data_IF_955763484371
#
_entry.id   IF_955763484371
#
_cell.length_a   1.000
_cell.length_b   1.000
_cell.length_c   1.000
_cell.angle_alpha   90.00
_cell.angle_beta   90.00
_cell.angle_gamma   90.00
#
_symmetry.space_group_name_H-M   'P 1'
#
loop_
_entity.id
_entity.type
_entity.pdbx_description
1 polymer ?
#
# COMPACT_ATOMS: atom_id res chain seq x y z
N UNK A 1 19.06 29.33 15.90
CA UNK A 1 20.31 28.51 15.87
C UNK A 1 19.78 27.35 15.52
N UNK A 2 19.95 27.41 14.02
CA UNK A 2 20.25 26.28 12.68
C UNK A 2 20.81 24.91 13.58
N UNK A 3 20.28 23.88 14.17
CA UNK A 3 20.99 22.65 14.80
C UNK A 3 21.66 22.32 13.55
N UNK A 4 23.11 22.66 13.49
CA UNK A 4 24.06 21.77 12.23
C UNK A 4 23.42 20.26 11.79
N UNK A 5 23.14 20.44 11.03
CA UNK A 5 22.63 18.67 10.38
C UNK A 5 23.95 18.12 10.79
N UNK A 6 24.26 17.14 11.60
CA UNK A 6 25.16 16.19 11.08
C UNK A 6 25.00 15.16 10.04
N UNK A 7 26.33 15.48 8.87
CA UNK A 7 25.91 14.96 7.72
C UNK A 7 26.39 13.54 7.43
N UNK A 8 25.43 12.37 8.62
CA UNK A 8 26.09 11.31 8.35
C UNK A 8 25.00 10.30 7.99
N UNK A 9 25.17 8.68 7.63
CA UNK A 9 24.67 7.76 7.34
C UNK A 9 23.55 7.70 8.57
N UNK A 10 24.28 7.79 9.88
CA UNK A 10 23.43 7.49 10.90
C UNK A 10 22.53 8.18 11.31
N UNK A 11 22.58 9.66 10.63
CA UNK A 11 21.37 10.66 10.47
C UNK A 11 20.25 10.19 9.53
N UNK A 12 20.49 9.81 8.62
CA UNK A 12 19.82 9.28 7.65
C UNK A 12 19.33 8.18 8.66
N UNK A 13 19.42 7.32 9.00
CA UNK A 13 18.95 6.03 9.37
C UNK A 13 18.07 6.64 10.66
N UNK A 14 18.28 7.58 11.40
CA UNK A 14 17.93 7.89 12.74
C UNK A 14 16.25 8.43 11.91
N UNK A 15 16.34 9.06 11.00
CA UNK A 15 15.21 9.80 10.65
C UNK A 15 14.16 9.28 9.61
N UNK A 16 14.52 8.47 9.04
CA UNK A 16 13.59 7.56 8.62
C UNK A 16 12.89 6.63 9.44
N UNK A 17 13.48 5.73 10.28
CA UNK A 17 13.17 5.13 11.38
C UNK A 17 12.24 5.90 12.21
N UNK A 18 12.28 7.24 12.41
CA UNK A 18 11.66 8.15 13.46
C UNK A 18 10.70 8.68 12.57
N UNK A 19 10.15 8.67 11.02
CA UNK A 19 9.15 9.12 10.09
C UNK A 19 8.30 8.23 10.32
N UNK A 20 9.11 6.63 9.86
CA UNK A 20 7.59 5.74 9.89
C UNK A 20 7.23 5.72 11.59
N UNK A 21 8.09 6.12 12.30
CA UNK A 21 7.11 5.70 13.84
C UNK A 21 5.88 7.33 14.06
N UNK A 22 6.40 8.62 13.52
CA UNK A 22 5.78 9.60 13.38
C UNK A 22 4.30 9.42 12.07
N UNK A 23 4.46 8.63 11.12
CA UNK A 23 3.82 8.28 10.44
C UNK A 23 2.74 7.39 11.35
N UNK A 24 2.91 6.23 11.69
CA UNK A 24 2.48 5.57 12.70
C UNK A 24 1.76 6.05 13.66
N UNK A 25 1.92 6.83 14.42
CA UNK A 25 1.47 7.88 15.51
C UNK A 25 0.63 8.90 14.71
N UNK A 26 0.20 9.20 13.08
CA UNK A 26 -0.56 10.35 12.89
C UNK A 26 -0.55 11.24 12.97
N UNK A 27 0.97 11.55 12.57
CA UNK A 27 1.95 13.22 12.64
C UNK A 27 2.31 13.00 10.97
N UNK A 28 1.33 12.83 10.10
CA UNK A 28 1.47 13.03 8.67
C UNK A 28 3.17 14.09 8.39
N UNK A 29 2.57 14.84 8.73
CA UNK A 29 3.62 16.40 8.00
C UNK A 29 4.98 16.52 8.94
N UNK A 30 5.09 15.63 10.07
CA UNK A 30 6.17 15.91 10.72
C UNK A 30 7.07 14.96 10.16
N UNK A 31 6.62 13.46 10.04
CA UNK A 31 6.89 12.27 9.08
C UNK A 31 7.86 12.49 8.17
N UNK A 32 6.97 13.43 6.86
CA UNK A 32 7.04 14.12 5.78
C UNK A 32 9.01 15.09 6.16
N UNK A 33 8.46 16.30 7.13
CA UNK A 33 10.00 16.66 7.31
C UNK A 33 11.26 15.96 7.33
N UNK A 34 10.56 15.07 8.18
CA UNK A 34 11.81 13.98 8.48
C UNK A 34 12.46 13.18 7.25
N UNK A 35 11.73 12.94 6.89
CA UNK A 35 11.89 12.26 4.96
C UNK A 35 12.73 13.27 4.33
N UNK A 36 12.27 14.43 4.16
CA UNK A 36 12.64 15.74 3.37
C UNK A 36 13.95 15.82 3.68
N UNK A 37 14.46 16.00 5.48
CA UNK A 37 15.82 16.18 5.88
C UNK A 37 16.26 14.95 6.00
N UNK A 38 16.01 13.63 5.53
CA UNK A 38 16.54 12.59 5.39
C UNK A 38 17.49 12.64 3.77
N UNK A 39 16.45 12.58 2.99
CA UNK A 39 16.96 13.23 1.51
C UNK A 39 17.69 14.06 1.41
N UNK A 40 17.85 15.73 1.82
CA UNK A 40 19.05 16.11 1.99
C UNK A 40 20.01 15.67 2.58
N UNK A 41 20.16 15.10 3.27
CA UNK A 41 21.50 14.48 3.90
C UNK A 41 22.04 13.57 3.50
N UNK A 42 21.65 13.02 2.93
CA UNK A 42 21.76 11.19 2.28
C UNK A 42 21.91 11.61 0.64
N UNK A 43 21.45 13.25 0.31
CA UNK A 43 22.32 13.70 -1.17
C UNK A 43 23.57 13.90 -0.67
N UNK A 44 23.85 15.07 0.43
CA UNK A 44 24.81 15.79 0.38
C UNK A 44 26.35 15.07 0.75
N UNK A 45 25.93 13.67 1.47
CA UNK A 45 26.88 12.98 2.13
C UNK A 45 26.87 11.74 0.65
N UNK A 46 26.56 11.90 -0.39
CA UNK A 46 26.63 11.29 -1.53
C UNK A 46 26.13 10.16 -1.14
N UNK A 47 25.62 9.36 -0.97
CA UNK A 47 24.87 7.82 -0.80
C UNK A 47 24.37 7.46 -2.01
N UNK A 48 23.93 7.97 -2.36
CA UNK A 48 23.10 7.76 -4.09
C UNK A 48 24.41 7.38 -5.04
N UNK A 49 25.81 7.41 -4.84
CA UNK A 49 26.51 7.11 -5.87
C UNK A 49 26.73 5.24 -5.33
N UNK A 50 27.44 4.68 -5.98
CA UNK A 50 27.83 3.24 -6.22
C UNK A 50 29.30 3.79 -5.86
N UNK A 51 30.06 4.51 -5.59
CA UNK A 51 31.43 5.01 -4.91
C UNK A 51 31.28 5.34 -3.93
N UNK A 52 30.14 6.20 -3.25
CA UNK A 52 30.26 6.38 -1.82
C UNK A 52 30.84 5.30 -1.05
N UNK A 53 30.48 3.65 -1.45
CA UNK A 53 30.97 2.69 -0.85
C UNK A 53 32.86 3.00 -0.86
N UNK A 54 33.52 3.49 -1.97
CA UNK A 54 34.67 3.17 -1.96
C UNK A 54 35.63 4.75 -0.87
N UNK A 55 34.63 6.04 -1.25
CA UNK A 55 35.21 6.72 -0.22
C UNK A 55 35.29 6.75 1.26
N UNK A 56 34.62 5.78 1.97
CA UNK A 56 34.82 5.74 3.18
C UNK A 56 36.45 5.22 3.60
N UNK A 57 36.89 5.75 4.55
CA UNK A 57 38.72 5.73 4.94
C UNK A 57 38.84 4.31 5.26
N UNK A 58 38.11 3.50 5.82
CA UNK A 58 38.58 1.84 6.09
C UNK A 58 37.18 1.26 5.93
N UNK A 59 36.15 0.97 4.86
CA UNK A 59 34.85 0.50 5.17
C UNK A 59 35.15 -1.44 5.13
N UNK A 60 34.24 -1.64 5.97
CA UNK A 60 34.21 -3.16 6.50
C UNK A 60 32.67 -3.35 5.44
N UNK A 61 32.68 -4.33 4.30
CA UNK A 61 31.73 -4.71 3.48
C UNK A 61 30.22 -4.76 4.12
N UNK A 62 30.21 -5.16 5.82
CA UNK A 62 28.87 -4.95 6.49
C UNK A 62 28.72 -3.69 6.24
N UNK A 63 29.80 -2.58 6.92
CA UNK A 63 28.87 -0.76 6.99
C UNK A 63 28.57 -0.14 5.15
N UNK A 64 29.42 -0.71 4.16
CA UNK A 64 29.11 -0.69 2.90
C UNK A 64 27.63 -0.94 3.04
N UNK A 65 27.61 -2.34 2.79
CA UNK A 65 25.72 -2.97 2.75
C UNK A 65 25.08 -2.49 3.78
N UNK A 66 25.53 -1.61 4.71
CA UNK A 66 24.19 -0.94 5.77
C UNK A 66 24.18 0.12 5.65
N UNK A 67 25.03 1.05 4.77
CA UNK A 67 24.87 2.53 4.29
C UNK A 67 24.00 1.70 2.86
N UNK A 68 24.14 1.13 2.07
CA UNK A 68 23.31 0.78 1.00
C UNK A 68 22.11 0.78 1.27
N UNK A 69 21.80 -0.36 2.48
CA UNK A 69 20.16 -0.76 2.92
C UNK A 69 19.48 0.49 3.13
N UNK A 70 20.33 1.69 4.17
CA UNK A 70 19.63 2.54 4.50
C UNK A 70 19.07 3.19 3.13
N UNK A 71 19.76 3.99 2.52
CA UNK A 71 19.31 4.60 1.32
C UNK A 71 18.25 3.98 0.57
N UNK A 72 18.29 2.50 0.40
CA UNK A 72 17.18 2.09 -0.68
C UNK A 72 16.07 1.99 0.27
N UNK A 73 15.95 2.07 1.73
CA UNK A 73 14.91 2.29 2.98
C UNK A 73 14.37 3.57 2.34
N UNK A 74 15.38 4.75 2.41
CA UNK A 74 14.57 6.10 2.46
C UNK A 74 14.31 6.03 0.75
N UNK A 75 14.76 5.58 -0.32
CA UNK A 75 13.90 5.46 -1.32
C UNK A 75 12.63 5.06 -1.01
N UNK A 76 12.52 3.92 -0.75
CA UNK A 76 11.01 3.18 -0.79
C UNK A 76 10.16 3.23 0.11
N UNK A 77 10.16 4.23 1.25
CA UNK A 77 9.71 4.90 2.10
C UNK A 77 9.13 6.40 2.17
N UNK A 78 10.01 7.31 1.10
CA UNK A 78 9.85 8.28 0.08
C UNK A 78 9.13 8.19 -0.86
N UNK A 79 9.37 7.01 -1.39
CA UNK A 79 8.15 6.84 -2.57
C UNK A 79 7.11 6.33 -1.99
N UNK A 80 6.87 5.47 -1.11
CA UNK A 80 5.33 5.21 -0.93
C UNK A 80 4.76 6.49 -0.01
N UNK A 81 4.88 7.31 0.99
CA UNK A 81 4.47 8.34 1.58
C UNK A 81 4.14 9.19 0.16
N UNK A 82 4.95 9.54 -0.85
CA UNK A 82 4.76 10.45 -1.82
C UNK A 82 3.31 9.89 -2.63
N UNK A 83 3.20 8.48 -2.51
CA UNK A 83 2.04 7.93 -3.12
C UNK A 83 0.45 8.00 -2.07
N UNK A 84 1.05 7.66 -1.00
CA UNK A 84 -0.05 7.66 -0.05
C UNK A 84 -0.78 9.35 0.34
N UNK A 85 0.46 10.52 0.33
CA UNK A 85 0.04 11.82 0.76
C UNK A 85 -0.51 12.59 -0.81
N UNK A 86 0.14 12.18 -2.07
CA UNK A 86 -0.71 12.69 -3.52
C UNK A 86 0.35 13.70 -3.67
N UNK A 87 1.84 13.63 -3.04
CA UNK A 87 2.73 14.72 -3.58
C UNK A 87 3.96 14.64 -4.26
N UNK A 88 4.51 15.30 -4.51
CA UNK A 88 6.09 14.74 -5.47
C UNK A 88 7.02 14.08 -4.52
N UNK A 89 7.85 13.34 -4.70
CA UNK A 89 8.81 12.43 -3.80
C UNK A 89 10.07 13.77 -3.52
N UNK A 90 10.45 13.54 -2.60
CA UNK A 90 12.03 14.36 -1.83
C UNK A 90 13.34 14.16 -2.14
N UNK A 91 13.49 12.86 -2.71
CA UNK A 91 14.12 12.77 -3.14
C UNK A 91 14.55 12.58 -4.62
N UNK A 92 15.40 13.76 -5.03
CA UNK A 92 15.45 13.82 -6.25
C UNK A 92 16.94 12.81 -7.12
N UNK A 93 16.26 11.83 -8.07
CA UNK A 93 17.33 10.99 -8.61
C UNK A 93 17.78 11.87 -9.78
N UNK A 94 19.01 12.45 -9.65
CA UNK A 94 19.71 13.26 -10.56
C UNK A 94 20.31 11.86 -11.49
N UNK A 95 20.19 12.25 -12.72
CA UNK A 95 21.00 11.35 -13.40
C UNK A 95 20.84 9.83 -13.68
N UNK A 96 19.63 8.89 -12.95
CA UNK A 96 19.56 7.83 -12.99
C UNK A 96 20.68 6.98 -11.96
N UNK A 97 21.41 7.81 -10.93
CA UNK A 97 22.48 7.27 -10.55
C UNK A 97 21.54 6.83 -9.06
N UNK A 98 22.36 5.57 -8.68
CA UNK A 98 21.67 4.86 -7.65
C UNK A 98 22.64 4.02 -7.33
N UNK A 99 22.75 3.45 -5.92
CA UNK A 99 23.31 2.22 -5.17
C UNK A 99 23.15 1.32 -5.76
N UNK A 100 24.15 0.41 -5.69
CA UNK A 100 24.32 -0.79 -5.95
C UNK A 100 23.13 -1.79 -5.02
N UNK A 101 22.61 -3.23 -5.46
CA UNK A 101 21.18 -3.61 -4.94
C UNK A 101 22.12 -4.00 -3.69
N UNK A 102 20.96 -4.76 -2.51
CA UNK A 102 21.23 -5.01 -1.46
C UNK A 102 21.57 -6.60 -1.38
N UNK A 103 22.65 -7.60 -0.97
CA UNK A 103 22.58 -8.93 -0.51
C UNK A 103 21.44 -9.24 0.33
N UNK A 104 21.53 -11.06 -0.07
CA UNK A 104 20.37 -11.54 1.39
C UNK A 104 20.61 -11.25 3.03
N UNK A 105 19.76 -11.06 3.64
CA UNK A 105 19.94 -10.81 4.91
C UNK A 105 20.54 -12.19 5.62
N UNK A 106 20.91 -13.41 5.55
CA UNK A 106 22.06 -14.27 5.66
C UNK A 106 23.34 -13.83 5.67
N UNK A 107 23.32 -13.49 4.34
CA UNK A 107 25.13 -12.75 3.72
C UNK A 107 25.25 -11.67 4.98
N UNK A 108 24.45 -11.03 4.69
CA UNK A 108 24.46 -9.81 5.74
C UNK A 108 24.85 -9.86 7.14
N UNK A 109 23.72 -10.62 7.51
CA UNK A 109 24.04 -11.44 9.41
C UNK A 109 25.81 -12.10 9.65
N UNK A 110 25.56 -13.08 8.52
CA UNK A 110 27.06 -13.43 8.38
C UNK A 110 28.33 -13.14 7.93
N UNK A 111 28.19 -11.55 8.17
CA UNK A 111 29.01 -10.57 7.52
C UNK A 111 30.05 -11.00 6.47
N UNK A 112 29.27 -11.99 5.35
CA UNK A 112 29.86 -12.36 4.03
C UNK A 112 29.06 -11.69 2.94
N UNK A 113 29.42 -10.25 3.05
CA UNK A 113 28.46 -9.49 2.01
C UNK A 113 29.39 -9.47 0.81
N UNK A 114 28.74 -9.27 -0.46
CA UNK A 114 29.36 -10.02 -1.90
C UNK A 114 29.84 -8.80 -2.40
N UNK A 115 31.21 -9.05 -2.99
CA UNK A 115 32.45 -8.60 -3.48
C UNK A 115 31.60 -7.34 -4.42
N UNK A 116 30.86 -8.42 -5.47
CA UNK A 116 30.19 -7.62 -6.36
C UNK A 116 28.71 -7.81 -6.41
N UNK A 117 28.00 -6.51 -5.69
CA UNK A 117 26.55 -6.26 -5.33
C UNK A 117 26.28 -5.90 -6.95
N UNK A 118 24.50 -6.90 -7.33
CA UNK A 118 23.89 -6.77 -7.90
C UNK A 118 23.64 -5.28 -8.68
N UNK A 119 23.63 -4.85 -10.02
CA UNK A 119 22.84 -3.68 -10.19
C UNK A 119 21.46 -3.87 -10.97
N UNK A 120 21.01 -2.42 -10.80
CA UNK A 120 19.65 -2.53 -11.18
C UNK A 120 19.34 -3.07 -12.90
N UNK A 121 20.40 -2.69 -13.73
CA UNK A 121 19.97 -3.01 -15.26
C UNK A 121 20.21 -4.63 -14.99
N UNK A 122 21.19 -5.32 -13.89
CA UNK A 122 21.02 -6.73 -13.82
C UNK A 122 19.49 -7.18 -13.41
N UNK A 123 18.54 -6.60 -12.61
CA UNK A 123 17.64 -7.42 -11.94
C UNK A 123 16.79 -7.18 -13.01
N UNK A 124 16.42 -5.98 -14.15
CA UNK A 124 15.83 -5.57 -14.90
C UNK A 124 15.83 -6.88 -16.24
N UNK A 125 17.13 -7.13 -16.33
CA UNK A 125 17.88 -7.88 -17.44
C UNK A 125 17.44 -9.45 -17.24
N UNK A 126 16.92 -9.87 -15.86
CA UNK A 126 17.05 -10.96 -15.52
C UNK A 126 16.37 -12.21 -15.84
N UNK A 127 14.89 -11.87 -16.79
CA UNK A 127 14.73 -12.51 -17.69
C UNK A 127 15.00 -12.99 -18.85
N UNK A 128 16.21 -12.25 -19.15
CA UNK A 128 17.29 -13.20 -20.14
C UNK A 128 18.22 -13.36 -19.69
N UNK A 129 18.55 -13.78 -18.70
CA UNK A 129 19.61 -14.08 -17.97
C UNK A 129 19.44 -15.20 -18.30
N UNK A 130 20.38 -16.46 -19.13
CA UNK A 130 20.47 -18.02 -19.50
C UNK A 130 21.19 -18.60 -18.36
N UNK A 131 21.57 -17.93 -17.00
CA UNK A 131 22.32 -18.42 -15.94
C UNK A 131 21.27 -18.29 -14.76
N UNK A 132 20.78 -19.30 -14.54
CA UNK A 132 19.82 -19.98 -13.07
C UNK A 132 20.76 -19.22 -12.18
N UNK A 133 21.37 -19.61 -11.78
CA UNK A 133 21.98 -19.66 -10.58
C UNK A 133 22.27 -17.81 -9.65
N UNK A 134 21.95 -16.72 -10.59
CA UNK A 134 21.90 -15.64 -9.99
C UNK A 134 20.37 -15.35 -9.74
N UNK A 135 20.36 -15.90 -8.16
CA UNK A 135 19.60 -15.20 -6.92
C UNK A 135 19.25 -13.84 -6.47
N UNK A 136 18.46 -12.80 -7.01
CA UNK A 136 18.71 -11.55 -6.57
C UNK A 136 17.84 -11.55 -4.69
N UNK A 137 18.26 -11.14 -4.17
CA UNK A 137 17.62 -10.79 -2.34
C UNK A 137 16.37 -10.59 -2.07
N UNK A 138 15.63 -10.81 -1.32
CA UNK A 138 13.84 -10.31 -0.93
C UNK A 138 14.19 -8.73 -1.17
N UNK A 139 15.08 -7.73 -0.67
CA UNK A 139 15.50 -6.70 -0.98
C UNK A 139 15.47 -6.48 -2.27
N UNK A 140 16.11 -6.49 -3.03
CA UNK A 140 15.49 -6.31 -4.60
C UNK A 140 14.73 -6.36 -4.87
N UNK A 141 13.66 -7.17 -5.11
CA UNK A 141 11.96 -7.31 -5.42
C UNK A 141 11.26 -6.34 -4.28
N UNK A 142 11.71 -5.66 -3.51
CA UNK A 142 10.88 -5.05 -2.38
C UNK A 142 11.56 -3.22 -3.09
N UNK A 143 12.55 -3.03 -3.70
CA UNK A 143 12.99 -2.16 -4.14
C UNK A 143 12.52 -2.31 -6.20
N UNK A 144 12.08 -3.13 -6.45
CA UNK A 144 11.45 -2.90 -7.66
C UNK A 144 9.98 -2.52 -7.56
N UNK A 145 9.45 -3.09 -6.67
CA UNK A 145 7.90 -2.70 -6.33
C UNK A 145 8.02 -1.40 -5.78
N UNK A 146 8.60 -0.64 -5.35
CA UNK A 146 8.99 0.40 -4.69
C UNK A 146 8.99 1.36 -5.92
N UNK A 147 9.89 0.89 -7.00
CA UNK A 147 10.05 2.07 -8.45
C UNK A 147 9.14 1.86 -9.26
N UNK A 148 7.80 0.35 -8.98
CA UNK A 148 6.89 0.69 -10.03
C UNK A 148 5.96 1.55 -9.67
N UNK A 149 5.99 1.66 -8.18
CA UNK A 149 5.32 2.67 -7.60
C UNK A 149 5.93 4.16 -8.05
N UNK A 150 7.14 4.59 -7.52
CA UNK A 150 8.00 5.46 -8.41
C UNK A 150 7.59 5.98 -9.92
N UNK A 151 7.37 5.19 -11.24
CA UNK A 151 7.00 5.23 -11.86
C UNK A 151 5.15 5.58 -12.13
N UNK A 152 4.32 5.05 -10.98
CA UNK A 152 3.25 5.85 -11.09
C UNK A 152 3.08 7.30 -10.76
N UNK A 153 3.41 7.37 -9.72
CA UNK A 153 4.14 8.98 -9.32
C UNK A 153 4.88 9.57 -10.61
N UNK A 154 5.44 9.78 -11.32
CA UNK A 154 5.76 10.14 -12.37
C UNK A 154 4.58 10.18 -13.47
N UNK A 155 4.00 9.20 -13.84
CA UNK A 155 2.92 9.08 -14.76
C UNK A 155 1.98 10.32 -14.00
N UNK A 156 1.42 10.15 -12.88
CA UNK A 156 0.83 11.34 -12.31
C UNK A 156 0.66 12.82 -12.07
N UNK A 157 2.23 12.90 -12.26
CA UNK A 157 2.95 14.11 -12.32
C UNK A 157 2.69 14.67 -13.99
N UNK A 158 2.32 13.99 -14.89
CA UNK A 158 2.38 14.29 -16.69
C UNK A 158 0.95 14.83 -16.78
N UNK A 159 0.87 15.81 -17.57
CA UNK A 159 -0.31 16.24 -17.88
C UNK A 159 -1.18 15.75 -19.14
N UNK A 160 -0.01 15.11 -19.93
CA UNK A 160 -0.05 14.40 -20.81
C UNK A 160 -0.52 12.70 -21.28
N UNK A 161 -0.52 12.26 -20.18
CA UNK A 161 0.01 10.99 -19.96
C UNK A 161 -0.99 9.76 -21.05
N UNK A 162 -0.14 8.99 -21.37
CA UNK A 162 -1.30 8.03 -22.73
C UNK A 162 -1.47 6.71 -21.77
N UNK A 163 -2.72 6.33 -22.56
CA UNK A 163 -2.87 4.80 -22.51
C UNK A 163 -2.07 3.81 -22.47
N UNK A 164 -0.73 4.01 -23.56
CA UNK A 164 0.38 2.89 -23.67
C UNK A 164 1.26 3.29 -22.24
N UNK A 165 1.22 4.40 -21.65
CA UNK A 165 1.88 4.76 -20.10
C UNK A 165 2.12 4.09 -19.01
N UNK A 166 0.10 3.62 -18.97
CA UNK A 166 -0.66 3.08 -18.02
C UNK A 166 -0.64 1.82 -18.23
N UNK A 167 -0.96 1.27 -19.47
CA UNK A 167 -0.15 -0.55 -20.21
C UNK A 167 1.46 -1.03 -19.70
N UNK A 168 2.18 0.42 -19.85
CA UNK A 168 3.43 -0.14 -19.48
C UNK A 168 4.00 -0.20 -17.97
N UNK A 169 2.98 0.19 -17.37
CA UNK A 169 2.87 -0.29 -15.82
C UNK A 169 2.44 -1.03 -15.46
N UNK A 170 1.15 -1.24 -15.80
CA UNK A 170 0.94 -2.78 -15.28
C UNK A 170 1.39 -4.04 -16.17
N UNK A 171 1.73 -3.52 -17.14
CA UNK A 171 3.02 -5.02 -17.43
C UNK A 171 4.20 -5.16 -16.49
N UNK A 172 4.52 -4.05 -16.33
CA UNK A 172 5.52 -4.08 -14.82
C UNK A 172 4.96 -5.00 -13.42
N UNK A 173 3.76 -4.44 -12.96
CA UNK A 173 3.38 -4.96 -11.79
C UNK A 173 2.56 -6.37 -12.50
N UNK A 174 2.55 -7.07 -13.61
CA UNK A 174 2.46 -8.47 -14.04
C UNK A 174 3.68 -8.97 -14.05
N UNK A 175 4.62 -8.30 -14.81
CA UNK A 175 5.93 -8.97 -14.89
C UNK A 175 6.56 -9.11 -13.52
N UNK A 176 6.71 -8.29 -12.99
CA UNK A 176 7.03 -8.63 -11.66
C UNK A 176 6.79 -10.04 -10.67
N UNK A 177 5.83 -10.43 -10.74
CA UNK A 177 4.68 -11.49 -10.15
C UNK A 177 5.91 -12.99 -11.26
N UNK A 178 5.73 -12.69 -12.16
CA UNK A 178 6.25 -14.05 -13.18
C UNK A 178 7.81 -13.89 -13.24
N UNK A 179 8.68 -13.11 -13.07
CA UNK A 179 9.56 -12.94 -12.92
C UNK A 179 10.44 -13.20 -11.13
N UNK A 180 9.38 -13.87 -10.50
CA UNK A 180 10.10 -14.15 -8.61
C UNK A 180 10.62 -15.52 -9.02
N UNK A 181 11.42 -15.90 -8.39
CA UNK A 181 11.98 -17.41 -8.58
C UNK A 181 10.96 -17.92 -7.68
N UNK A 182 10.72 -19.85 -8.22
CA UNK A 182 10.11 -20.52 -7.31
C UNK A 182 10.10 -20.88 -6.20
N UNK A 183 11.41 -20.29 -5.41
CA UNK A 183 11.66 -20.39 -4.05
C UNK A 183 11.00 -19.21 -3.20
N UNK A 184 10.44 -18.27 -3.89
CA UNK A 184 9.96 -16.72 -3.55
C UNK A 184 8.92 -16.19 -4.24
N UNK A 185 7.79 -16.84 -5.10
CA UNK A 185 6.53 -17.09 -5.26
C UNK A 185 6.00 -16.43 -3.76
N UNK A 186 5.91 -16.86 -3.07
CA UNK A 186 4.97 -16.75 -1.38
C UNK A 186 5.94 -15.81 -0.48
N UNK A 187 5.09 -14.98 0.49
CA UNK A 187 6.35 -14.43 1.40
C UNK A 187 6.82 -15.39 2.71
N UNK A 188 6.32 -17.12 2.46
CA UNK A 188 5.95 -17.47 3.82
C UNK A 188 7.23 -18.92 2.91
N UNK A 189 7.84 -19.47 3.80
CA UNK A 189 8.27 -20.26 3.11
C UNK A 189 7.98 -21.45 3.73
N UNK A 190 8.48 -23.01 2.89
CA UNK A 190 7.77 -24.01 3.32
C UNK A 190 7.90 -24.34 4.68
N UNK A 191 8.66 -23.72 5.07
CA UNK A 191 9.40 -23.76 7.02
C UNK A 191 8.32 -23.03 7.63
N UNK A 192 7.49 -22.36 7.28
CA UNK A 192 6.53 -21.78 7.47
C UNK A 192 7.31 -20.49 8.27
N UNK A 193 8.49 -20.28 7.67
CA UNK A 193 9.15 -19.14 8.12
C UNK A 193 8.60 -17.53 7.00
N UNK A 194 8.59 -16.77 7.76
CA UNK A 194 7.86 -15.10 6.72
C UNK A 194 9.06 -14.64 6.32
N UNK A 195 9.52 -14.32 4.77
CA UNK A 195 10.22 -13.55 4.63
C UNK A 195 9.71 -11.73 4.58
N UNK A 196 10.07 -11.02 5.48
CA UNK A 196 9.27 -9.62 6.05
C UNK A 196 10.00 -9.01 4.39
N UNK A 197 10.84 -8.82 3.99
CA UNK A 197 11.04 -8.03 2.85
C UNK A 197 10.14 -8.58 1.80
N UNK A 198 10.27 -9.70 1.39
CA UNK A 198 8.95 -10.09 0.66
C UNK A 198 7.73 -9.64 1.00
N UNK A 199 7.02 -10.13 2.09
CA UNK A 199 6.11 -9.68 2.10
C UNK A 199 5.44 -8.15 1.95
N UNK A 200 6.73 -7.57 2.43
CA UNK A 200 6.48 -6.19 1.59
C UNK A 200 6.77 -5.76 0.53
N UNK A 201 6.99 -6.33 -0.32
CA UNK A 201 7.14 -6.25 -1.53
C UNK A 201 5.77 -6.64 -2.28
N UNK A 202 5.01 -7.98 -1.98
CA UNK A 202 4.13 -8.09 -2.60
C UNK A 202 3.22 -7.23 -1.92
N UNK A 203 3.38 -6.46 -0.59
CA UNK A 203 1.99 -5.48 -0.51
C UNK A 203 2.44 -4.02 -1.23
N UNK A 204 3.80 -3.54 -1.17
CA UNK A 204 3.98 -3.10 -2.16
C UNK A 204 3.50 -2.84 -3.32
N UNK A 205 3.52 -4.14 -4.15
CA UNK A 205 2.78 -4.37 -5.69
C UNK A 205 1.44 -4.58 -5.54
N UNK A 206 0.23 -4.43 -4.36
CA UNK A 206 -0.26 -4.42 -4.63
C UNK A 206 -1.16 -2.90 -4.39
N UNK A 207 -0.24 -2.40 -3.11
CA UNK A 207 -0.75 -1.15 -3.38
C UNK A 207 -0.40 -0.19 -4.73
N UNK A 208 0.60 -0.58 -5.40
CA UNK A 208 0.49 -0.12 -6.56
C UNK A 208 -0.41 0.21 -7.61
N UNK A 209 -1.00 -1.44 -7.55
CA UNK A 209 -2.13 -1.60 -8.37
C UNK A 209 -3.34 -1.08 -8.15
N UNK A 210 -3.05 -0.92 -6.59
CA UNK A 210 -4.40 0.19 -6.45
C UNK A 210 -4.21 1.52 -7.13
N UNK A 211 -2.89 2.22 -6.37
CA UNK A 211 -2.78 3.37 -7.01
C UNK A 211 -2.56 3.91 -8.66
N UNK A 212 -2.64 2.69 -9.43
CA UNK A 212 -2.48 2.52 -10.82
C UNK A 212 -3.89 2.78 -11.15
N UNK A 213 -4.92 1.55 -10.77
CA UNK A 213 -5.84 1.36 -11.38
C UNK A 213 -7.23 2.19 -10.21
N UNK A 214 -7.27 2.01 -9.24
CA UNK A 214 -8.60 3.00 -8.79
C UNK A 214 -8.95 3.66 -9.36
N UNK A 215 -7.96 4.52 -9.26
CA UNK A 215 -8.25 6.12 -9.95
C UNK A 215 -9.50 5.99 -11.36
N UNK A 216 -8.77 5.07 -12.08
CA UNK A 216 -9.13 4.65 -13.20
C UNK A 216 -10.53 3.56 -13.74
N UNK A 217 -10.71 3.42 -12.33
CA UNK A 217 -12.24 2.38 -12.28
C UNK A 217 -13.36 2.61 -12.34
N UNK A 218 -14.80 2.39 -12.51
CA UNK A 218 -15.62 2.50 -12.89
C UNK A 218 -16.30 2.66 -11.23
N UNK A 219 -15.30 1.96 -9.93
CA UNK A 219 -15.95 2.36 -8.38
C UNK A 219 -15.80 3.74 -8.18
N UNK A 220 -17.71 3.89 -7.38
CA UNK A 220 -17.04 5.44 -7.05
C UNK A 220 -15.94 6.06 -6.71
N UNK A 221 -15.73 7.49 -6.60
CA UNK A 221 -14.58 8.03 -5.82
C UNK A 221 -14.81 8.22 -4.37
N UNK A 222 -16.09 8.50 -4.06
CA UNK A 222 -15.69 8.93 -2.76
C UNK A 222 -16.83 8.09 -1.65
N UNK A 223 -16.49 7.07 -0.84
CA UNK A 223 -16.95 6.56 0.41
C UNK A 223 -16.96 7.97 1.68
N UNK A 224 -18.10 8.39 1.66
CA UNK A 224 -17.73 9.65 2.22
C UNK A 224 -17.22 9.53 3.25
N UNK A 225 -16.76 8.70 4.23
CA UNK A 225 -16.18 8.61 5.90
C UNK A 225 -14.70 8.49 5.47
N UNK A 226 -13.82 8.71 4.11
CA UNK A 226 -12.65 8.18 3.49
C UNK A 226 -12.11 9.55 3.45
N UNK A 227 -12.86 10.66 3.64
CA UNK A 227 -12.27 12.11 3.70
C UNK A 227 -11.19 12.35 4.86
N UNK A 228 -11.52 12.03 6.09
CA UNK A 228 -11.14 11.70 7.33
C UNK A 228 -9.59 11.45 7.12
N UNK A 229 -9.61 10.41 6.45
CA UNK A 229 -8.27 9.32 6.12
C UNK A 229 -7.17 9.92 5.37
N UNK A 230 -5.80 9.95 6.28
CA UNK A 230 -4.89 10.85 5.57
C UNK A 230 -4.98 10.37 3.82
N UNK A 231 -4.23 8.61 4.03
CA UNK A 231 -4.21 7.88 2.95
C UNK A 231 -4.92 7.72 1.96
N UNK A 232 -6.61 8.35 2.07
CA UNK A 232 -7.65 8.49 1.27
C UNK A 232 -8.16 9.66 1.10
N UNK A 233 -7.53 10.40 1.58
CA UNK A 233 -8.20 11.69 1.68
C UNK A 233 -8.44 12.73 0.48
N UNK A 234 -7.62 12.34 -1.16
CA UNK A 234 -7.58 12.91 -2.38
C UNK A 234 -7.59 11.99 -3.05
N UNK A 235 -8.64 11.22 -3.33
CA UNK A 235 -8.88 10.20 -4.36
C UNK A 235 -10.00 11.02 -5.36
N UNK A 236 -9.52 11.21 -6.37
CA UNK A 236 -9.73 11.33 -7.97
C UNK A 236 -10.06 10.90 -8.86
N UNK A 237 -11.30 10.44 -9.21
CA UNK A 237 -11.64 9.79 -10.55
C UNK A 237 -10.67 10.28 -12.25
N UNK A 238 -10.03 9.54 -12.80
CA UNK A 238 -9.35 9.34 -13.90
C UNK A 238 -10.00 9.05 -14.92
N UNK A 239 -10.83 10.13 -16.18
CA UNK A 239 -10.92 9.92 -16.94
C UNK A 239 -10.14 9.51 -18.79
N UNK A 240 -10.05 8.25 -18.96
CA UNK A 240 -11.74 7.32 -19.07
C UNK A 240 -11.55 6.63 -18.15
N UNK A 241 -12.57 6.09 -17.70
CA UNK A 241 -12.36 5.09 -16.66
C UNK A 241 -13.06 3.35 -17.93
N UNK A 242 -12.55 2.41 -16.86
CA UNK A 242 -12.79 0.99 -17.34
C UNK A 242 -13.03 -0.18 -16.41
N UNK A 243 -13.76 -0.95 -16.36
CA UNK A 243 -14.09 -1.87 -16.28
C UNK A 243 -12.83 -3.12 -15.56
N UNK A 244 -11.76 -3.15 -16.36
CA UNK A 244 -10.71 -3.77 -16.52
C UNK A 244 -9.97 -2.97 -15.34
N UNK A 245 -9.86 -2.25 -15.37
CA UNK A 245 -9.14 -1.75 -14.03
C UNK A 245 -9.93 -1.53 -12.77
N UNK A 246 -11.35 -1.30 -12.67
CA UNK A 246 -12.38 -1.79 -11.50
C UNK A 246 -11.71 -3.63 -10.88
N UNK A 247 -11.66 -4.46 -12.00
CA UNK A 247 -11.57 -5.81 -11.24
C UNK A 247 -10.34 -5.98 -11.14
N UNK A 248 -9.04 -5.44 -11.34
CA UNK A 248 -7.41 -4.89 -10.99
C UNK A 248 -7.51 -4.25 -9.75
N UNK A 249 -8.13 -3.46 -9.54
CA UNK A 249 -8.25 -2.49 -8.39
C UNK A 249 -8.73 -3.61 -7.30
N UNK A 250 -10.13 -4.34 -7.33
CA UNK A 250 -10.38 -5.19 -6.29
C UNK A 250 -9.45 -6.42 -6.43
N UNK A 251 -9.01 -6.97 -7.48
CA UNK A 251 -8.14 -8.12 -7.44
C UNK A 251 -6.90 -7.71 -6.12
N UNK A 252 -6.34 -6.66 -6.49
CA UNK A 252 -5.35 -6.25 -5.55
C UNK A 252 -5.78 -5.63 -4.12
N UNK A 253 -6.75 -5.14 -4.05
CA UNK A 253 -7.50 -5.26 -2.58
C UNK A 253 -7.73 -6.63 -2.26
N UNK A 254 -8.05 -7.54 -2.85
CA UNK A 254 -7.64 -8.82 -2.57
C UNK A 254 -6.57 -9.23 -1.80
N UNK A 255 -5.65 -9.30 -2.70
CA UNK A 255 -4.32 -9.43 -2.53
C UNK A 255 -3.78 -8.61 -0.59
N UNK A 256 -4.10 -7.76 -0.50
CA UNK A 256 -3.80 -7.07 0.66
C UNK A 256 -4.78 -7.69 1.76
N UNK A 257 -5.82 -7.77 1.44
CA UNK A 257 -6.58 -9.08 2.77
C UNK A 257 -5.67 -10.32 2.71
N UNK A 258 -5.78 -11.03 1.42
CA UNK A 258 -4.70 -12.60 1.84
C UNK A 258 -3.42 -12.07 2.74
N UNK A 259 -2.54 -10.84 2.43
CA UNK A 259 -1.00 -11.06 3.40
C UNK A 259 -1.94 -10.74 5.01
N UNK A 260 -3.03 -9.90 5.20
CA UNK A 260 -3.58 -9.68 6.74
C UNK A 260 -4.08 -11.04 7.23
N UNK A 261 -4.05 -12.22 6.31
CA UNK A 261 -4.37 -13.83 7.00
C UNK A 261 -2.79 -14.93 6.82
N UNK A 262 -1.74 -13.75 6.72
CA UNK A 262 -0.54 -14.71 6.78
C UNK A 262 -0.56 -14.71 8.31
N UNK A 263 0.00 -16.48 8.42
CA UNK A 263 -0.13 -16.85 10.45
C UNK A 263 1.28 -16.27 10.88
N UNK A 264 1.81 -14.83 10.59
CA UNK A 264 2.70 -14.17 11.17
C UNK A 264 2.18 -13.21 12.39
N UNK A 265 3.36 -13.10 13.78
CA UNK A 265 2.57 -12.30 15.10
C UNK A 265 2.62 -10.75 14.32
N UNK A 266 1.42 -10.38 13.82
CA UNK A 266 1.14 -9.07 13.55
C UNK A 266 1.83 -7.57 13.92
N UNK A 267 2.26 -7.88 15.71
CA UNK A 267 2.58 -7.27 16.33
C UNK A 267 4.43 -7.03 15.45
N UNK A 268 5.07 -7.93 14.96
CA UNK A 268 6.16 -7.82 14.33
C UNK A 268 6.64 -6.98 12.73
N UNK A 269 5.21 -7.05 11.97
CA UNK A 269 5.10 -6.47 10.67
C UNK A 269 5.15 -4.72 10.94
N UNK A 270 5.97 -3.63 9.88
CA UNK A 270 5.72 -2.51 9.57
C UNK A 270 4.60 -2.05 9.50
N UNK A 271 4.66 -0.94 10.89
CA UNK A 271 3.15 -0.23 10.81
C UNK A 271 3.05 0.32 9.60
N UNK A 272 3.63 0.04 8.72
CA UNK A 272 2.77 1.16 7.45
C UNK A 272 2.13 0.32 6.88
N UNK A 273 1.94 -1.57 7.38
CA UNK A 273 0.63 -2.26 6.79
C UNK A 273 -0.34 -1.96 6.88
N UNK A 274 -1.16 -0.84 7.74
CA UNK A 274 -1.73 -0.46 8.39
C UNK A 274 -2.31 0.68 7.23
N UNK A 275 -1.49 1.18 6.35
CA UNK A 275 -1.85 2.03 5.16
C UNK A 275 -2.34 0.91 4.05
N UNK A 276 -1.79 -0.13 3.62
CA UNK A 276 -2.03 -1.15 2.46
C UNK A 276 -3.48 -1.50 3.41
N UNK A 277 -3.98 -2.01 4.42
CA UNK A 277 -5.09 -2.11 5.27
C UNK A 277 -6.00 -1.19 4.73
N UNK A 278 -5.65 0.06 4.67
CA UNK A 278 -6.49 1.06 4.43
C UNK A 278 -7.27 1.38 2.97
N UNK A 279 -5.88 1.42 2.10
CA UNK A 279 -6.21 1.43 0.83
C UNK A 279 -7.26 -0.31 0.40
N UNK A 280 -7.00 -1.23 0.89
CA UNK A 280 -7.93 -2.47 0.51
C UNK A 280 -8.94 -2.16 1.23
N UNK A 281 -9.25 -1.65 1.71
CA UNK A 281 -11.03 -1.33 3.11
C UNK A 281 -11.28 -0.57 2.26
N UNK A 282 -10.61 0.45 1.12
CA UNK A 282 -11.53 2.07 0.68
C UNK A 282 -11.78 0.84 -0.70
N UNK A 283 -11.13 -0.03 -1.31
CA UNK A 283 -11.69 -0.28 -2.69
C UNK A 283 -12.52 -1.53 -2.48
N UNK A 284 -12.60 -2.46 -1.15
CA UNK A 284 -13.37 -3.04 -1.15
C UNK A 284 -15.25 -2.58 -0.74
N UNK A 285 -15.26 -1.76 0.02
CA UNK A 285 -16.14 -0.34 0.21
C UNK A 285 -16.54 0.09 -0.71
N UNK A 286 -15.98 0.43 -1.63
CA UNK A 286 -16.17 1.39 -3.17
C UNK A 286 -17.27 -0.02 -4.20
N UNK A 287 -16.38 -1.30 -3.87
CA UNK A 287 -16.60 -2.24 -4.78
C UNK A 287 -18.04 -2.96 -4.41
N UNK A 288 -18.29 -2.78 -2.89
CA UNK A 288 -19.39 -3.58 -1.94
C UNK A 288 -20.30 -2.42 -2.89
N UNK A 289 -20.31 -0.92 -2.46
CA UNK A 289 -21.43 -0.38 -3.01
C UNK A 289 -21.92 -0.30 -4.34
N UNK A 290 -21.37 -0.66 -4.92
CA UNK A 290 -21.23 -1.00 -6.75
C UNK A 290 -22.64 -2.15 -6.24
N UNK A 291 -21.69 -3.33 -5.96
CA UNK A 291 -22.98 -4.22 -5.69
C UNK A 291 -24.22 -4.23 -4.98
N UNK A 292 -24.40 -3.51 -4.17
CA UNK A 292 -25.99 -3.17 -3.25
C UNK A 292 -26.70 -2.42 -4.38
N UNK A 293 -26.29 -1.44 -5.48
CA UNK A 293 -26.88 -0.74 -6.24
C UNK A 293 -26.96 -1.49 -7.43
N UNK A 294 -26.51 -2.83 -7.83
CA UNK A 294 -26.82 -3.30 -8.85
C UNK A 294 -27.78 -4.66 -8.30
N UNK A 295 -28.05 -5.15 -7.09
CA UNK A 295 -29.08 -5.46 -6.17
C UNK A 295 -27.97 -7.22 -6.35
N UNK A 296 -27.25 -7.26 -6.28
CA UNK A 296 -25.75 -8.26 -6.64
C UNK A 296 -25.57 -8.94 -4.98
N UNK A 297 -26.09 -9.42 -4.32
CA UNK A 297 -26.27 -10.04 -2.97
C UNK A 297 -25.45 -11.52 -2.75
N UNK A 298 -25.11 -12.07 -3.32
CA UNK A 298 -23.67 -13.15 -3.50
C UNK A 298 -22.37 -12.78 -3.34
N UNK A 299 -22.00 -11.33 -4.45
CA UNK A 299 -20.95 -11.02 -4.33
C UNK A 299 -20.65 -9.88 -3.34
N UNK A 300 -21.40 -9.67 -2.42
CA UNK A 300 -21.57 -8.77 -1.48
C UNK A 300 -20.76 -9.12 -0.24
N UNK A 301 -21.27 -10.64 -0.26
CA UNK A 301 -20.40 -11.31 1.13
C UNK A 301 -19.13 -11.18 1.04
N UNK A 302 -17.99 -11.48 0.01
CA UNK A 302 -16.93 -11.75 0.04
C UNK A 302 -15.86 -10.75 -0.30
N UNK A 303 -16.83 -9.27 -0.49
CA UNK A 303 -16.49 -8.07 -0.23
C UNK A 303 -16.28 -7.81 1.39
N UNK A 304 -17.36 -8.14 2.38
CA UNK A 304 -17.65 -7.92 3.42
C UNK A 304 -16.44 -8.72 4.26
N UNK A 305 -16.50 -10.18 4.00
CA UNK A 305 -15.52 -11.01 4.72
C UNK A 305 -13.79 -10.38 4.81
N UNK A 306 -13.75 -9.96 3.74
CA UNK A 306 -12.55 -9.05 3.11
C UNK A 306 -12.51 -8.02 4.16
N UNK A 307 -13.09 -6.95 4.33
CA UNK A 307 -13.52 -5.54 5.00
C UNK A 307 -13.71 -6.51 6.05
N UNK A 308 -14.16 -7.49 6.87
CA UNK A 308 -14.00 -7.74 8.49
C UNK A 308 -12.94 -8.19 8.67
N UNK A 309 -12.42 -8.84 7.87
CA UNK A 309 -10.59 -9.05 8.78
C UNK A 309 -9.85 -7.89 8.40
N UNK A 310 -9.86 -6.96 7.14
CA UNK A 310 -8.68 -5.82 7.69
C UNK A 310 -8.94 -5.30 8.51
N UNK A 311 -10.43 -4.65 9.02
CA UNK A 311 -10.85 -3.54 9.86
C UNK A 311 -10.20 -4.43 11.31
N UNK A 312 -10.65 -5.68 11.24
CA UNK A 312 -10.35 -6.60 12.58
C UNK A 312 -8.93 -6.23 12.83
N UNK A 313 -7.64 -7.02 11.70
CA UNK A 313 -6.83 -6.57 11.67
C UNK A 313 -5.86 -4.79 12.12
N UNK A 314 -6.39 -4.12 11.34
CA UNK A 314 -6.22 -2.50 11.83
C UNK A 314 -6.88 -2.31 13.58
N UNK A 315 -7.89 -2.43 14.28
CA UNK A 315 -8.23 -2.59 15.70
C UNK A 315 -6.93 -3.47 16.23
N UNK A 316 -6.57 -4.57 15.97
CA UNK A 316 -4.98 -5.11 16.75
C UNK A 316 -4.04 -3.96 16.43
N UNK A 317 -3.84 -3.68 15.13
CA UNK A 317 -2.73 -2.34 15.42
C UNK A 317 -2.83 -1.56 15.77
N UNK A 318 -3.94 -0.90 15.97
CA UNK A 318 -4.76 0.50 16.40
C UNK A 318 -4.42 0.59 18.14
N UNK A 319 -3.95 -1.10 18.76
CA UNK A 319 -3.59 -0.73 20.14
C UNK A 319 -2.16 -0.17 20.39
N UNK A 320 -1.78 -0.26 19.21
CA UNK A 320 -0.22 0.78 19.21
C UNK A 320 0.30 1.69 18.02
N UNK A 321 -0.40 1.51 17.26
CA UNK A 321 -0.45 2.82 16.47
C UNK A 321 -0.91 3.63 16.09
N UNK A 322 -1.65 4.77 16.27
CA UNK A 322 -2.38 5.93 16.17
C UNK A 322 -3.38 5.79 14.56
N UNK A 323 -2.48 5.34 13.26
CA UNK A 323 -2.99 5.44 12.27
C UNK A 323 -3.91 4.56 12.07
N UNK A 324 -3.68 3.26 12.96
CA UNK A 324 -4.62 2.15 12.21
C UNK A 324 -5.66 2.18 13.42
N UNK A 325 -5.42 2.65 14.79
CA UNK A 325 -6.80 2.84 15.85
C UNK A 325 -7.73 3.95 15.02
N UNK A 326 -7.16 5.24 14.34
CA UNK A 326 -7.96 6.02 13.37
C UNK A 326 -8.49 5.30 12.19
N UNK A 327 -8.23 4.78 11.78
CA UNK A 327 -8.57 4.22 10.73
C UNK A 327 -9.64 3.28 10.90
N UNK A 328 -9.60 2.39 11.84
CA UNK A 328 -10.55 1.44 12.42
C UNK A 328 -11.61 2.20 12.61
N UNK A 329 -11.80 3.34 13.35
CA UNK A 329 -12.96 4.21 13.97
C UNK A 329 -13.53 4.94 12.51
N UNK A 330 -12.69 5.13 11.38
CA UNK A 330 -13.24 5.90 10.78
C UNK A 330 -14.38 4.60 10.09
N UNK A 331 -13.61 3.67 9.37
CA UNK A 331 -14.42 2.33 8.92
C UNK A 331 -15.41 2.17 9.22
N UNK A 332 -15.11 1.76 10.40
CA UNK A 332 -16.26 0.85 11.27
C UNK A 332 -17.73 1.27 11.10
N UNK A 333 -18.27 2.22 11.09
CA UNK A 333 -19.70 3.34 10.91
C UNK A 333 -20.77 2.31 9.08
N UNK A 334 -19.21 2.81 8.28
CA UNK A 334 -19.68 2.27 7.22
C UNK A 334 -19.94 0.90 6.68
N UNK A 335 -18.60 0.23 7.45
CA UNK A 335 -18.92 -1.11 7.43
C UNK A 335 -19.85 -1.84 8.27
N UNK A 336 -20.57 -1.12 9.23
CA UNK A 336 -21.90 -1.74 9.78
C UNK A 336 -23.08 -1.31 8.95
N UNK A 337 -23.20 -0.26 8.23
CA UNK A 337 -24.31 0.10 7.04
C UNK A 337 -24.33 -0.83 6.68
N UNK A 338 -23.22 -1.40 5.67
CA UNK A 338 -23.09 -2.39 4.67
C UNK A 338 -23.44 -3.87 5.27
N UNK A 339 -23.28 -4.43 5.98
CA UNK A 339 -23.75 -5.42 7.26
C UNK A 339 -24.75 -5.55 7.33
N UNK A 340 -26.08 -4.36 7.72
CA UNK A 340 -27.38 -4.12 8.24
C UNK A 340 -28.02 -4.61 6.50
N UNK A 341 -27.59 -3.82 5.72
CA UNK A 341 -28.30 -4.04 4.32
C UNK A 341 -27.98 -5.47 3.68
N UNK A 342 -27.18 -6.37 4.20
CA UNK A 342 -26.90 -7.30 3.88
C UNK A 342 -27.75 -8.15 4.91
N UNK A 343 -28.00 -8.33 6.01
CA UNK A 343 -28.68 -8.73 6.36
C UNK A 343 -30.31 -8.50 6.51
N UNK A 344 -30.73 -7.27 5.64
CA UNK A 344 -32.13 -7.02 5.48
C UNK A 344 -32.22 -7.58 4.18
N UNK A 345 -31.44 -7.79 3.19
CA UNK A 345 -31.53 -8.16 1.87
C UNK A 345 -31.29 -10.13 2.00
N UNK A 346 -30.88 -10.66 3.21
CA UNK A 346 -30.66 -12.02 3.02
C UNK A 346 -32.33 -12.33 3.88
N UNK A 347 -33.34 -11.48 4.65
CA UNK A 347 -33.80 -11.72 5.49
C UNK A 347 -35.63 -11.29 4.09
N UNK A 348 -35.38 -10.09 3.14
CA UNK A 348 -36.13 -10.26 2.03
C UNK A 348 -36.09 -11.60 1.21
N UNK A 349 -34.98 -11.98 0.87
CA UNK A 349 -35.35 -13.47 0.16
C UNK A 349 -35.47 -14.82 0.58
N UNK A 350 -35.58 -14.53 1.82
CA UNK A 350 -36.39 -15.70 3.01
C UNK A 350 -37.95 -16.03 2.72
N UNK A 351 -38.19 -14.49 3.02
CA UNK A 351 -39.68 -14.23 2.45
C UNK A 351 -40.04 -14.00 1.12
N UNK A 352 -39.25 -14.42 0.18
CA UNK A 352 -39.72 -14.42 -1.22
C UNK A 352 -40.44 -16.30 -1.51
N UNK A 353 -40.54 -16.84 -0.88
CA UNK A 353 -40.98 -18.71 -1.34
C UNK A 353 -42.35 -18.62 -0.50
N UNK A 354 -43.04 -17.77 -0.02
CA UNK A 354 -44.66 -18.15 0.78
C UNK A 354 -45.36 -17.20 -0.08
N UNK A 355 -46.76 -17.62 -0.69
CA UNK A 355 -47.48 -16.76 -1.53
C UNK A 355 -48.16 -15.84 -0.96
N UNK A 356 -48.30 -15.14 -1.96
CA UNK A 356 -49.57 -13.67 -2.28
C UNK A 356 -50.85 -13.53 -1.30
N UNK A 357 -50.64 -12.54 -0.47
CA UNK A 357 -52.10 -12.07 -0.40
C UNK A 357 -52.32 -11.17 0.33
N UNK A 358 -52.12 -9.63 0.57
CA UNK A 358 -52.80 -8.67 1.11
C UNK A 358 -52.41 -7.68 1.04
N UNK A 359 -53.70 -6.18 0.96
CA UNK A 359 -53.37 -4.90 0.91
C UNK A 359 -53.30 -4.44 1.84
N UNK A 360 -51.91 -3.51 1.44
CA UNK A 360 -51.96 -2.19 1.98
C UNK A 360 -51.29 -1.35 3.92
N UNK A 361 -50.71 -1.06 4.18
CA UNK A 361 -50.83 0.51 4.59
C UNK A 361 -49.59 0.98 4.60
N UNK A 362 -49.30 1.83 3.38
CA UNK A 362 -47.84 2.61 2.98
C UNK A 362 -47.30 3.78 4.21
N UNK A 363 -45.98 2.83 5.11
CA UNK A 363 -45.04 3.97 5.86
C UNK A 363 -44.39 4.49 4.78
N UNK A 364 -44.10 5.15 4.22
CA UNK A 364 -42.87 6.14 3.19
C UNK A 364 -41.91 5.87 3.86
N UNK A 365 -40.69 4.46 3.90
CA UNK A 365 -39.37 4.58 4.32
C UNK A 365 -38.76 3.78 3.34
N UNK A 366 -39.24 3.38 2.32
CA UNK A 366 -38.81 2.62 1.15
C UNK A 366 -38.18 3.45 0.09
N UNK A 367 -37.93 4.78 0.06
CA UNK A 367 -37.54 5.15 -1.12
C UNK A 367 -35.95 6.42 -0.30
N UNK A 368 -35.72 6.38 0.41
CA UNK A 368 -34.44 6.63 1.10
C UNK A 368 -33.30 5.70 0.63
N UNK A 369 -32.83 6.71 -0.31
CA UNK A 369 -31.44 6.06 -1.05
C UNK A 369 -30.29 5.60 0.34
N UNK A 370 -29.83 4.35 0.75
CA UNK A 370 -28.32 4.43 1.85
C UNK A 370 -27.45 5.66 1.30
N UNK A 371 -27.12 5.99 0.12
CA UNK A 371 -26.77 7.15 0.10
C UNK A 371 -26.75 8.39 0.89
N UNK A 372 -27.60 9.07 1.28
CA UNK A 372 -28.42 9.73 1.64
C UNK A 372 -27.72 9.57 3.56
N UNK A 373 -27.71 8.34 4.10
CA UNK A 373 -27.50 8.22 5.25
C UNK A 373 -25.89 8.65 5.12
N UNK A 374 -25.12 8.68 4.25
CA UNK A 374 -23.90 9.31 4.13
C UNK A 374 -23.71 10.82 3.70
N UNK A 375 -24.60 11.48 3.84
CA UNK A 375 -24.56 12.91 3.47
C UNK A 375 -24.07 13.31 5.38
N UNK A 376 -23.10 14.50 5.25
CA UNK A 376 -22.22 14.70 6.40
C UNK A 376 -23.52 15.17 7.28
N UNK A 377 -24.77 15.46 7.08
CA UNK A 377 -25.81 16.50 8.01
C UNK A 377 -26.69 15.14 8.81
N UNK A 378 -26.87 13.92 8.25
CA UNK A 378 -27.34 12.94 8.32
C UNK A 378 -26.94 12.18 9.73
N UNK A 379 -25.73 11.80 9.43
CA UNK A 379 -24.53 11.32 10.66
C UNK A 379 -24.99 12.03 11.95
N UNK A 380 -24.65 13.20 11.89
CA UNK A 380 -25.34 14.38 13.10
C UNK A 380 -26.54 13.92 13.67
N UNK A 381 -27.60 13.49 13.28
CA UNK A 381 -28.62 13.58 13.62
C UNK A 381 -28.82 11.93 14.55
N UNK A 382 -28.01 11.12 14.22
CA UNK A 382 -28.01 9.42 14.29
C UNK A 382 -26.74 8.92 15.54
N UNK A 383 -26.43 9.65 15.67
CA UNK A 383 -24.94 9.62 16.91
C UNK A 383 -25.43 10.53 17.99
N UNK A 384 -26.99 11.24 18.49
CA UNK A 384 -27.53 11.73 19.31
C UNK A 384 -28.19 11.24 20.03
N UNK A 385 -29.26 9.89 19.46
CA UNK A 385 -30.28 9.54 19.97
C UNK A 385 -29.66 7.65 20.07
N UNK A 386 -28.85 7.14 20.73
CA UNK A 386 -29.22 5.60 21.37
C UNK A 386 -27.64 6.14 23.04
#
# INVERSE_FOLDING_TARGET
>A
MAMDDDQTVDRVQALVIYAIVLHAQHQPTAADQCISRAALVATNVGMQYPSFAQRQSLPSAVNIESARRIWWELYSIDVYFAALHHRPRHLISSGNLYPLLPCSQAQYEAGYCDAMPSTIPMLDGRVFNMNPGVEFSSYCYRIEAARIIDRILALAATDEATPDDVQAIDNALVSWKYNLPSSRSDAVSLAGEVDQMLFQAHCLIACAAIFLHFPRSDLPATVPTAADITCAKEYQQLTPTSAQHTTKAIAASKELSNLAAVPYPMERHSPLFACALILGCIVQLAAASTCLREGGNKCLQHHWDRLNLMISTLKFLGERWKVAQIAAQRLMPVAKVMFAAQAGSTSAAYIGSADDSGSSTGYEFNDMSWFDLLEPEILSYSVLNV
#
